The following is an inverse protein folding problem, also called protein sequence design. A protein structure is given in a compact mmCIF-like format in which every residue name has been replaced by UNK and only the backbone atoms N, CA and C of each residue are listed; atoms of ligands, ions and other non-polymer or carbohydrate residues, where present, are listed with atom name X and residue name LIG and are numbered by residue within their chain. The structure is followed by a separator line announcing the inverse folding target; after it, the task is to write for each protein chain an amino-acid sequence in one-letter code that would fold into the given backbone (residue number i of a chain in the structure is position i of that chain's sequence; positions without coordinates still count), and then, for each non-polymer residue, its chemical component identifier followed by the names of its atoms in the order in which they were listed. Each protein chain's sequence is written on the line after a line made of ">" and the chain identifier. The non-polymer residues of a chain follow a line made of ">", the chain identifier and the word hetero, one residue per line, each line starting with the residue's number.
data_IF_382284359027
#
_entry.id   IF_382284359027
#
_cell.length_a   1.000
_cell.length_b   1.000
_cell.length_c   1.000
_cell.angle_alpha   90.00
_cell.angle_beta   90.00
_cell.angle_gamma   90.00
#
_symmetry.space_group_name_H-M   'P 1'
#
loop_
_entity.id
_entity.type
_entity.pdbx_description
1 polymer ?
#
# COMPACT_ATOMS: atom_id res chain seq x y z
N UNK A 1 -26.26 -22.72 7.22
CA UNK A 1 -25.39 -23.10 6.35
C UNK A 1 -24.42 -24.15 7.64
N UNK A 2 -24.16 -25.59 6.96
CA UNK A 2 -23.54 -26.53 7.87
C UNK A 2 -22.05 -25.95 8.38
N UNK A 3 -22.06 -25.87 9.65
CA UNK A 3 -19.79 -25.29 10.23
C UNK A 3 -19.37 -25.87 9.35
N UNK A 4 -19.25 -27.47 8.54
CA UNK A 4 -18.07 -28.07 7.94
C UNK A 4 -18.24 -27.35 6.72
N UNK A 5 -18.77 -26.78 5.97
CA UNK A 5 -19.08 -25.96 4.86
C UNK A 5 -18.31 -24.73 4.55
N UNK A 6 -18.74 -24.10 6.16
CA UNK A 6 -17.01 -22.91 6.67
C UNK A 6 -16.14 -23.14 6.65
N UNK A 7 -16.02 -23.89 7.66
CA UNK A 7 -14.42 -24.40 7.43
C UNK A 7 -13.72 -24.81 6.23
N UNK A 8 -14.93 -25.84 5.35
CA UNK A 8 -13.73 -25.98 4.35
C UNK A 8 -13.54 -24.83 2.94
N UNK A 9 -14.50 -23.57 2.89
CA UNK A 9 -13.87 -22.71 2.58
C UNK A 9 -13.14 -21.66 3.24
N UNK A 10 -13.06 -21.49 4.70
CA UNK A 10 -11.76 -20.98 5.25
C UNK A 10 -10.98 -21.33 4.61
N UNK A 11 -10.77 -23.13 4.88
CA UNK A 11 -9.39 -23.81 4.83
C UNK A 11 -8.77 -23.57 3.22
N UNK A 12 -9.67 -23.77 2.07
CA UNK A 12 -9.47 -23.47 0.87
C UNK A 12 -8.84 -21.84 0.79
N UNK A 13 -9.58 -20.97 1.50
CA UNK A 13 -9.03 -19.66 1.48
C UNK A 13 -7.94 -19.20 1.79
N UNK A 14 -7.75 -20.08 3.10
CA UNK A 14 -6.60 -19.91 3.64
C UNK A 14 -4.72 -20.73 3.15
N UNK A 15 -5.50 -21.76 2.47
CA UNK A 15 -4.04 -22.39 1.63
C UNK A 15 -3.76 -21.13 0.17
N UNK A 16 -4.93 -20.98 0.00
CA UNK A 16 -4.65 -19.98 -1.29
C UNK A 16 -3.95 -18.40 -0.86
N UNK A 17 -4.16 -18.10 0.17
CA UNK A 17 -3.60 -16.87 0.97
C UNK A 17 -2.51 -16.83 1.12
N UNK A 18 -2.03 -17.95 2.19
CA UNK A 18 -0.47 -19.07 1.80
C UNK A 18 0.03 -18.51 0.78
N UNK A 19 -0.05 -19.42 -0.27
CA UNK A 19 0.06 -19.73 -1.56
C UNK A 19 0.81 -18.38 -2.00
N UNK A 20 0.27 -17.16 -1.90
CA UNK A 20 0.29 -15.78 -3.01
C UNK A 20 1.54 -15.33 -2.15
N UNK A 21 1.88 -16.01 -1.02
CA UNK A 21 3.34 -14.94 -0.02
C UNK A 21 4.71 -16.27 -0.53
N UNK A 22 4.78 -17.12 -1.25
CA UNK A 22 6.10 -17.74 -1.64
C UNK A 22 6.21 -17.43 -2.66
N UNK A 23 7.32 -16.79 -1.81
CA UNK A 23 8.13 -15.66 -2.65
C UNK A 23 9.33 -16.25 -4.09
N UNK A 24 9.65 -17.66 -3.64
CA UNK A 24 10.54 -18.26 -4.81
C UNK A 24 9.93 -18.50 -6.38
N UNK A 25 7.71 -18.61 -6.25
CA UNK A 25 7.24 -18.86 -7.41
C UNK A 25 8.20 -17.71 -8.40
N UNK A 26 7.85 -17.84 -9.22
CA UNK A 26 8.42 -17.07 -10.38
C UNK A 26 7.02 -16.58 -11.14
N UNK A 27 7.40 -15.82 -11.99
CA UNK A 27 5.88 -15.31 -12.79
C UNK A 27 5.00 -16.67 -13.59
N UNK A 28 3.78 -16.73 -13.79
CA UNK A 28 2.84 -17.19 -14.04
C UNK A 28 2.38 -16.95 -15.56
N UNK A 29 2.91 -16.11 -15.92
CA UNK A 29 2.39 -15.94 -17.21
C UNK A 29 0.60 -15.48 -17.33
N UNK A 30 0.10 -16.25 -18.32
CA UNK A 30 -1.10 -15.72 -18.53
C UNK A 30 -2.10 -16.03 -17.48
N UNK A 31 -1.80 -16.82 -16.22
CA UNK A 31 -2.33 -16.72 -15.08
C UNK A 31 -2.56 -15.56 -14.05
N UNK A 32 -1.79 -14.36 -14.25
CA UNK A 32 -1.40 -13.37 -13.96
C UNK A 32 -2.23 -12.53 -14.43
N UNK A 33 -3.03 -12.98 -15.89
CA UNK A 33 -4.21 -12.37 -16.19
C UNK A 33 -5.63 -11.96 -15.83
N UNK A 34 -6.05 -13.09 -14.50
CA UNK A 34 -7.24 -13.29 -13.99
C UNK A 34 -6.97 -13.25 -12.62
N UNK A 35 -5.88 -14.06 -11.90
CA UNK A 35 -5.57 -14.45 -10.83
C UNK A 35 -4.33 -13.63 -10.00
N UNK A 36 -4.87 -13.17 -8.75
CA UNK A 36 -3.62 -12.70 -7.99
C UNK A 36 -2.68 -13.95 -7.84
N UNK A 37 -2.11 -14.25 -7.76
CA UNK A 37 -0.55 -15.08 -8.14
C UNK A 37 0.42 -14.28 -7.19
N UNK A 38 1.67 -15.40 -6.69
CA UNK A 38 2.94 -14.95 -6.11
C UNK A 38 3.35 -13.55 -6.19
N UNK A 39 3.72 -13.73 -7.92
CA UNK A 39 4.32 -12.39 -8.15
C UNK A 39 3.56 -11.27 -8.21
N UNK A 40 2.57 -10.75 -8.21
CA UNK A 40 1.64 -10.04 -8.25
C UNK A 40 1.28 -9.52 -6.55
N UNK A 41 1.51 -10.72 -5.56
CA UNK A 41 0.91 -10.47 -4.37
C UNK A 41 2.26 -9.88 -3.57
N UNK A 42 3.52 -10.08 -4.24
CA UNK A 42 5.00 -9.52 -3.82
C UNK A 42 4.98 -8.33 -3.90
N UNK A 43 4.47 -7.49 -5.55
CA UNK A 43 4.25 -5.92 -5.47
C UNK A 43 3.45 -5.83 -4.46
N UNK A 44 2.50 -6.01 -4.24
CA UNK A 44 1.25 -5.56 -3.06
C UNK A 44 2.04 -5.06 -1.90
N UNK A 45 2.95 -6.28 -1.41
CA UNK A 45 3.84 -5.91 -0.41
C UNK A 45 5.07 -5.11 -0.63
N UNK A 46 5.53 -4.52 -1.50
CA UNK A 46 6.46 -3.94 -1.88
C UNK A 46 6.52 -2.85 -1.15
N UNK A 47 7.55 -1.92 -0.70
CA UNK A 47 7.26 -0.46 -0.26
C UNK A 47 8.31 0.17 -1.33
N UNK A 48 8.80 -0.61 -2.80
CA UNK A 48 9.41 0.67 -3.49
C UNK A 48 8.29 1.38 -3.91
N UNK A 49 9.19 2.20 -4.13
CA UNK A 49 8.22 3.61 -4.29
C UNK A 49 7.04 3.67 -5.63
N UNK A 50 7.87 2.74 -6.65
CA UNK A 50 7.02 2.03 -8.10
C UNK A 50 6.21 1.15 -8.06
N UNK A 51 6.31 0.65 -6.68
CA UNK A 51 5.02 -0.60 -6.45
C UNK A 51 3.90 -0.25 -5.17
N UNK A 52 4.20 0.84 -4.59
CA UNK A 52 3.11 1.14 -3.63
C UNK A 52 1.98 1.53 -4.54
N UNK A 53 0.75 1.23 -3.72
CA UNK A 53 -0.35 1.58 -4.03
C UNK A 53 -1.06 0.88 -5.43
N UNK A 54 -0.85 -0.90 -5.20
CA UNK A 54 -0.98 -1.34 -6.41
C UNK A 54 -1.26 -2.93 -6.21
N UNK A 55 -1.69 -3.72 -6.75
CA UNK A 55 -2.21 -5.32 -6.76
C UNK A 55 -3.14 -5.24 -5.61
N UNK A 56 -4.20 -4.88 -5.41
CA UNK A 56 -5.08 -4.69 -4.11
C UNK A 56 -5.87 -5.90 -4.15
N UNK A 57 -6.32 -6.78 -5.67
CA UNK A 57 -7.01 -7.82 -5.50
C UNK A 57 -6.43 -8.94 -4.95
N UNK A 58 -7.59 -9.52 -3.75
CA UNK A 58 -7.04 -10.79 -3.09
C UNK A 58 -7.02 -12.05 -3.46
N UNK A 59 -7.68 -12.39 -4.54
CA UNK A 59 -8.28 -13.51 -5.37
C UNK A 59 -7.54 -13.07 -7.06
N UNK A 60 -8.72 -12.22 -7.63
CA UNK A 60 -8.74 -11.68 -8.79
C UNK A 60 -7.81 -10.55 -8.90
N UNK A 61 -7.14 -10.52 -9.73
CA UNK A 61 -6.17 -9.13 -10.64
C UNK A 61 -7.11 -8.40 -11.34
N UNK A 62 -7.68 -9.14 -12.27
CA UNK A 62 -9.01 -8.52 -13.25
C UNK A 62 -9.63 -6.97 -12.54
N UNK A 63 -9.80 -6.86 -11.47
CA UNK A 63 -10.12 -5.33 -10.96
C UNK A 63 -9.51 -4.13 -10.90
N UNK A 64 -7.70 -4.61 -10.44
CA UNK A 64 -6.43 -4.13 -10.72
C UNK A 64 -6.62 -3.68 -12.44
N UNK A 65 -6.75 -4.33 -13.27
CA UNK A 65 -6.43 -3.51 -14.40
C UNK A 65 -7.37 -3.19 -14.89
N UNK A 66 -8.83 -3.09 -14.66
CA UNK A 66 -10.03 -2.17 -14.71
C UNK A 66 -10.09 -0.97 -13.79
N UNK A 67 -9.37 -0.91 -13.06
CA UNK A 67 -9.23 0.75 -12.20
C UNK A 67 -7.82 1.06 -11.92
N UNK A 68 -6.71 0.45 -12.98
CA UNK A 68 -6.20 0.86 -13.11
C UNK A 68 -4.94 0.62 -11.95
N UNK A 69 -4.83 -0.29 -11.26
CA UNK A 69 -4.03 -0.61 -9.90
C UNK A 69 -2.95 -1.71 -10.09
N UNK A 70 -3.38 -2.14 -11.00
CA UNK A 70 -2.32 -3.48 -12.06
C UNK A 70 -1.00 -2.71 -11.95
N UNK A 71 -0.11 -3.32 -11.06
CA UNK A 71 2.38 -2.75 -11.56
C UNK A 71 2.41 -4.48 -11.72
N UNK A 72 3.04 -4.62 -12.96
CA UNK A 72 4.11 -5.78 -12.57
C UNK A 72 4.79 -5.96 -12.00
N UNK A 73 5.39 -7.34 -11.49
CA UNK A 73 6.66 -7.64 -11.08
C UNK A 73 7.87 -7.33 -12.15
N UNK A 74 8.74 -6.35 -12.11
CA UNK A 74 9.83 -6.24 -13.13
C UNK A 74 11.13 -6.88 -12.64
N UNK A 75 12.29 -7.63 -13.25
CA UNK A 75 13.34 -8.18 -13.00
C UNK A 75 14.03 -7.21 -12.56
N UNK A 76 14.30 -6.11 -12.97
CA UNK A 76 15.29 -4.86 -12.93
C UNK A 76 15.21 -4.39 -11.34
N UNK A 77 14.05 -3.98 -10.94
CA UNK A 77 13.26 -3.59 -9.93
C UNK A 77 12.78 -4.75 -9.00
N UNK A 78 13.90 -5.60 -7.73
CA UNK A 78 13.62 -6.51 -6.97
C UNK A 78 12.16 -5.79 -5.90
N UNK A 79 11.24 -6.62 -5.66
CA UNK A 79 10.31 -6.00 -4.22
C UNK A 79 11.27 -5.66 -3.02
N UNK A 80 11.56 -4.58 -1.94
CA UNK A 80 11.85 -4.30 -0.87
C UNK A 80 10.51 -4.56 -0.05
N UNK A 81 10.40 -5.36 1.00
CA UNK A 81 9.18 -5.39 2.18
C UNK A 81 9.74 -4.49 2.99
N UNK A 82 8.83 -4.13 4.14
CA UNK A 82 8.54 -3.82 5.29
C UNK A 82 7.26 -2.20 4.95
N UNK A 83 7.72 -1.57 5.90
CA UNK A 83 6.77 0.02 5.55
C UNK A 83 7.94 1.00 4.80
N UNK A 84 6.81 1.70 4.39
CA UNK A 84 7.70 3.15 3.83
C UNK A 84 8.03 3.94 4.33
N UNK A 85 7.46 4.15 5.78
CA UNK A 85 8.10 4.93 7.52
C UNK A 85 8.68 3.29 7.99
N UNK A 86 9.79 3.09 8.64
CA UNK A 86 10.09 1.96 9.37
C UNK A 86 9.66 2.14 10.60
N UNK A 87 9.50 0.98 11.66
CA UNK A 87 8.79 1.22 13.18
C UNK A 87 9.91 0.82 13.64
N UNK A 88 11.28 1.60 14.28
CA UNK A 88 11.76 0.99 14.95
C UNK A 88 11.60 0.49 16.97
N UNK A 89 10.42 0.24 17.10
CA UNK A 89 10.24 -0.59 18.31
C UNK A 89 9.35 -1.75 18.37
N UNK A 90 9.55 -2.46 19.35
CA UNK A 90 8.88 -4.32 19.62
C UNK A 90 7.82 -3.70 20.52
N UNK A 91 7.46 -2.79 21.02
CA UNK A 91 5.99 -2.24 21.65
C UNK A 91 4.64 -2.56 20.60
N UNK A 92 4.34 -3.67 20.86
CA UNK A 92 3.16 -3.99 20.68
C UNK A 92 1.80 -3.31 20.73
N UNK A 93 1.65 -2.26 21.66
CA UNK A 93 0.49 -1.36 21.83
C UNK A 93 1.11 -0.06 20.86
N UNK A 94 2.45 0.07 20.65
CA UNK A 94 2.91 1.34 19.86
C UNK A 94 2.51 1.10 18.36
N UNK A 95 3.31 -0.86 17.54
CA UNK A 95 3.01 -0.77 16.63
C UNK A 95 1.69 -0.64 16.38
N UNK A 96 0.86 -1.57 17.10
CA UNK A 96 -0.86 -1.46 16.56
C UNK A 96 -1.23 0.21 16.78
N UNK A 97 -1.23 1.33 17.54
CA UNK A 97 -1.87 2.17 18.12
C UNK A 97 -1.43 3.12 17.17
N UNK A 98 -0.27 3.30 17.00
CA UNK A 98 0.46 4.57 16.53
C UNK A 98 0.20 5.42 15.49
N UNK A 99 -0.17 4.66 14.11
CA UNK A 99 -1.57 5.27 12.76
C UNK A 99 -2.41 5.61 13.22
N UNK A 100 -3.51 5.26 14.66
CA UNK A 100 -4.72 5.33 14.94
C UNK A 100 -4.24 6.93 15.55
N UNK A 101 -3.29 7.07 16.55
CA UNK A 101 -2.66 8.17 17.36
C UNK A 101 -2.62 9.54 16.10
N UNK A 102 -1.92 9.21 14.93
CA UNK A 102 -1.38 10.17 14.21
C UNK A 102 -3.00 10.51 13.46
N UNK A 103 -3.64 9.26 13.04
CA UNK A 103 -4.85 9.77 12.77
C UNK A 103 -6.15 11.03 13.14
N UNK A 104 -5.80 10.38 14.62
CA UNK A 104 -6.65 11.10 15.58
C UNK A 104 -6.13 12.66 15.76
N UNK A 105 -4.37 12.55 15.80
CA UNK A 105 -3.99 14.49 15.94
C UNK A 105 -4.39 14.72 14.68
N UNK A 106 -4.71 14.58 13.42
CA UNK A 106 -4.88 15.23 12.32
C UNK A 106 -6.35 15.51 12.41
N UNK A 107 -7.20 14.93 13.06
CA UNK A 107 -8.77 15.23 12.63
C UNK A 107 -8.78 16.16 13.91
N UNK A 108 -7.77 16.31 15.42
CA UNK A 108 -8.25 17.31 16.28
C UNK A 108 -7.46 18.84 15.61
N UNK A 109 -6.59 18.56 14.97
CA UNK A 109 -5.99 19.50 14.18
C UNK A 109 -6.73 20.00 12.62
N UNK A 110 -7.90 19.52 12.22
CA UNK A 110 -8.53 20.06 11.55
C UNK A 110 -8.79 21.38 11.68
N UNK A 111 -8.67 22.41 10.54
CA UNK A 111 -9.55 23.91 10.68
C UNK A 111 -11.44 23.87 10.39
N UNK A 112 -11.32 22.78 9.59
CA UNK A 112 -12.34 22.67 8.86
C UNK A 112 -12.83 21.61 8.74
N UNK A 113 -14.20 21.12 8.33
CA UNK A 113 -15.20 19.98 8.53
C UNK A 113 -14.40 19.35 7.11
N UNK A 114 -14.33 19.58 5.80
CA UNK A 114 -13.70 19.52 5.02
C UNK A 114 -12.49 18.81 5.15
N UNK A 115 -11.82 19.35 6.34
CA UNK A 115 -9.90 18.89 6.47
C UNK A 115 -10.28 17.83 7.44
N UNK A 116 -11.12 17.23 8.22
CA UNK A 116 -11.37 16.28 8.68
C UNK A 116 -12.26 15.25 7.91
N UNK A 117 -12.86 15.53 7.27
CA UNK A 117 -13.42 14.56 5.78
C UNK A 117 -11.82 14.12 5.05
N UNK A 118 -11.45 15.01 4.74
CA UNK A 118 -10.14 15.13 3.98
C UNK A 118 -9.23 13.74 4.63
N UNK A 119 -8.89 14.50 5.96
CA UNK A 119 -7.90 13.07 6.49
C UNK A 119 -8.81 11.97 6.43
N UNK A 120 -10.38 11.76 6.60
CA UNK A 120 -10.90 10.04 6.65
C UNK A 120 -10.67 9.82 4.96
N UNK A 121 -11.02 10.50 3.91
CA UNK A 121 -11.39 9.61 2.74
C UNK A 121 -10.38 9.59 1.65
N UNK A 122 -9.30 10.71 2.21
CA UNK A 122 -8.24 10.77 1.23
C UNK A 122 -6.93 10.09 1.49
N UNK A 123 -6.57 9.27 0.26
CA UNK A 123 -4.77 8.55 0.59
C UNK A 123 -4.11 9.28 1.82
N UNK A 124 -3.52 8.24 2.38
CA UNK A 124 -2.48 8.90 3.47
C UNK A 124 -1.71 9.45 2.94
N UNK A 125 -1.01 10.21 4.26
CA UNK A 125 0.16 11.51 3.71
C UNK A 125 -0.99 13.00 2.97
N UNK A 126 -2.37 12.93 2.71
CA UNK A 126 -2.62 13.66 2.22
C UNK A 126 -3.10 14.95 3.44
N UNK A 127 -2.98 15.88 2.93
CA UNK A 127 -2.61 17.69 3.57
C UNK A 127 -3.39 18.65 3.13
N UNK A 128 -4.60 19.42 3.86
CA UNK A 128 -5.27 20.64 2.92
C UNK A 128 -4.51 21.60 2.29
N UNK A 129 -3.29 21.71 2.68
CA UNK A 129 -2.61 22.96 2.12
C UNK A 129 -1.59 22.54 1.23
N UNK A 130 -1.92 21.27 0.56
CA UNK A 130 -0.87 20.83 -0.05
C UNK A 130 0.59 20.24 0.42
N UNK A 131 1.51 20.05 -0.30
CA UNK A 131 2.97 19.39 0.54
C UNK A 131 3.11 18.40 1.33
N UNK A 132 1.74 17.29 1.26
CA UNK A 132 1.51 16.23 1.63
C UNK A 132 2.66 15.10 1.35
N UNK A 133 2.90 13.73 1.24
CA UNK A 133 3.64 12.50 1.22
C UNK A 133 2.79 11.09 0.76
N UNK A 134 1.42 11.58 -0.45
CA UNK A 134 0.94 10.70 -0.55
C UNK A 134 1.73 9.90 -2.11
N UNK A 135 1.27 8.40 -1.85
CA UNK A 135 2.08 7.95 -3.30
C UNK A 135 2.46 9.17 -4.66
N UNK A 136 1.48 9.55 -4.88
CA UNK A 136 1.69 10.48 -5.92
C UNK A 136 2.63 11.55 -5.69
N UNK A 137 2.52 11.89 -4.57
CA UNK A 137 3.35 13.39 -4.42
C UNK A 137 5.07 12.93 -4.22
N UNK A 138 4.69 11.80 -3.87
CA UNK A 138 6.45 11.04 -3.58
C UNK A 138 7.24 11.00 -5.19
N UNK A 139 5.87 10.06 -6.14
CA UNK A 139 6.37 9.67 -7.81
C UNK A 139 6.92 10.88 -8.03
N UNK A 140 5.94 12.32 -7.99
CA UNK A 140 6.09 13.23 -8.73
C UNK A 140 7.63 14.09 -8.55
N UNK A 141 7.88 14.13 -7.17
CA UNK A 141 9.16 14.53 -6.13
C UNK A 141 10.54 13.60 -7.19
N UNK A 142 10.07 12.23 -6.81
CA UNK A 142 11.46 11.61 -7.28
C UNK A 142 11.95 11.75 -9.16
N UNK A 143 10.68 12.01 -9.68
CA UNK A 143 10.63 12.82 -11.21
C UNK A 143 10.92 13.86 -11.57
N UNK A 144 11.06 15.16 -10.70
CA UNK A 144 11.62 16.32 -10.76
C UNK A 144 12.21 16.81 -9.80
N UNK A 145 13.83 16.30 -9.82
CA UNK A 145 14.27 16.78 -8.23
C UNK A 145 14.94 18.20 -7.71
N UNK A 146 14.32 18.87 -9.00
CA UNK A 146 14.65 20.26 -9.17
C UNK A 146 14.14 21.37 -7.99
N UNK A 147 12.38 20.72 -7.52
CA UNK A 147 11.69 21.07 -6.33
C UNK A 147 12.39 21.15 -4.78
N UNK A 148 12.98 19.75 -4.72
CA UNK A 148 13.89 19.33 -3.23
C UNK A 148 14.58 20.35 -2.68
N UNK A 149 15.60 21.42 -3.91
CA UNK A 149 16.62 22.33 -3.39
C UNK A 149 15.64 24.11 -2.69
N UNK A 150 14.34 24.13 -3.50
CA UNK A 150 13.43 25.58 -3.24
C UNK A 150 12.49 25.32 -1.49
N UNK A 151 12.41 23.98 -1.49
CA UNK A 151 11.66 23.77 0.18
C UNK A 151 12.26 23.77 1.28
N UNK A 152 13.70 23.51 1.23
CA UNK A 152 14.71 22.99 1.79
C UNK A 152 15.38 24.90 2.47
N UNK A 153 15.29 25.58 1.82
CA UNK A 153 16.10 26.90 1.37
C UNK A 153 15.29 28.03 2.34
N UNK A 154 14.08 27.47 2.67
CA UNK A 154 12.69 28.25 3.13
C UNK A 154 12.54 28.25 4.40
N UNK A 155 13.57 27.55 5.04
CA UNK A 155 13.59 27.60 7.10
C UNK A 155 14.69 28.07 7.28
N UNK A 156 15.49 28.58 6.89
CA UNK A 156 16.77 30.13 7.39
C UNK A 156 16.11 30.72 8.49
#
# INVERSE_FOLDING_TARGET
>A
MPPAIVLVLLSINLLYQFWLHATWIPRLGPLEWIFNTPSTHRVHHASNLEYLDANYGGILIVFDRMFGTYIPERRDLPCRYGLVTPVDTYNLLTIEFAQWRTLWGDLLAARSLSDALGYLLKPPGWRPNGGGETTEDLRQQATHPMVRKARNSGTG
#
